data_IF_257977866775
#
_entry.id   IF_257977866775
#
_cell.length_a   1.000
_cell.length_b   1.000
_cell.length_c   1.000
_cell.angle_alpha   90.00
_cell.angle_beta   90.00
_cell.angle_gamma   90.00
#
_symmetry.space_group_name_H-M   'P 1'
#
loop_
_entity.id
_entity.type
_entity.pdbx_description
1 polymer ?
#
# COMPACT_ATOMS: atom_id res chain seq x y z
N UNK A 1 -64.30 -10.73 -48.99
CA UNK A 1 -63.50 -10.11 -48.31
C UNK A 1 -62.13 -10.15 -47.83
N UNK A 2 -61.82 -11.26 -48.81
CA UNK A 2 -59.94 -12.34 -47.48
C UNK A 2 -59.09 -10.75 -48.14
N UNK A 3 -58.85 -10.69 -49.69
CA UNK A 3 -57.54 -9.96 -50.12
C UNK A 3 -57.83 -8.74 -49.57
N UNK A 4 -58.35 -7.99 -49.56
CA UNK A 4 -58.67 -6.62 -49.08
C UNK A 4 -58.09 -6.80 -47.66
N UNK A 5 -58.48 -7.63 -46.65
CA UNK A 5 -57.80 -8.04 -45.46
C UNK A 5 -56.73 -8.15 -45.13
N UNK A 6 -56.29 -9.29 -46.28
CA UNK A 6 -54.92 -9.66 -46.44
C UNK A 6 -53.78 -8.44 -46.44
N UNK A 7 -54.21 -7.61 -47.87
CA UNK A 7 -53.69 -6.24 -48.24
C UNK A 7 -53.60 -4.76 -47.43
N UNK A 8 -54.72 -4.71 -46.39
CA UNK A 8 -55.01 -3.80 -44.89
C UNK A 8 -53.66 -4.34 -44.26
N UNK A 9 -53.73 -6.02 -43.68
CA UNK A 9 -52.70 -6.20 -42.54
C UNK A 9 -51.36 -6.14 -43.11
N UNK A 10 -50.78 -6.34 -44.06
CA UNK A 10 -49.51 -6.19 -44.96
C UNK A 10 -49.25 -4.46 -44.70
N UNK A 11 -50.12 -3.82 -45.20
CA UNK A 11 -49.64 -2.30 -45.17
C UNK A 11 -49.81 -1.75 -43.82
N UNK A 12 -50.59 -2.25 -42.71
CA UNK A 12 -50.31 -1.78 -41.25
C UNK A 12 -48.52 -2.46 -40.52
N UNK A 13 -48.69 -3.53 -40.87
CA UNK A 13 -47.48 -4.38 -40.65
C UNK A 13 -46.00 -3.37 -41.52
N UNK A 14 -46.57 -3.24 -42.62
CA UNK A 14 -45.08 -2.56 -43.41
C UNK A 14 -44.71 -1.32 -42.77
N UNK A 15 -45.70 -0.41 -42.22
CA UNK A 15 -45.88 0.76 -41.04
C UNK A 15 -44.56 0.35 -40.21
N UNK A 16 -45.33 -0.13 -39.73
CA UNK A 16 -44.72 -1.36 -38.04
C UNK A 16 -43.17 -1.11 -38.29
N UNK A 17 -43.19 -1.65 -39.25
CA UNK A 17 -41.70 -2.39 -39.76
C UNK A 17 -40.63 -1.31 -40.57
N UNK A 18 -41.26 0.34 -41.02
CA UNK A 18 -40.77 1.63 -41.37
C UNK A 18 -40.15 2.05 -40.11
N UNK A 19 -41.43 2.25 -39.07
CA UNK A 19 -41.07 2.83 -37.92
C UNK A 19 -40.29 2.66 -37.00
N UNK A 20 -39.99 1.02 -37.13
CA UNK A 20 -38.37 0.51 -36.43
C UNK A 20 -36.81 0.74 -36.96
N UNK A 21 -37.28 0.88 -38.16
CA UNK A 21 -35.98 0.94 -39.06
C UNK A 21 -35.98 2.55 -39.02
N UNK A 22 -36.93 3.53 -39.01
CA UNK A 22 -36.88 5.12 -39.03
C UNK A 22 -36.12 5.11 -37.17
N UNK A 23 -36.65 4.52 -36.08
CA UNK A 23 -35.98 4.71 -35.04
C UNK A 23 -34.85 4.46 -34.84
N UNK A 24 -34.35 2.87 -35.56
CA UNK A 24 -33.01 3.28 -35.69
C UNK A 24 -31.59 4.34 -36.82
N UNK A 25 -32.54 4.57 -37.32
CA UNK A 25 -31.39 5.52 -38.50
C UNK A 25 -31.32 6.72 -37.60
N UNK A 26 -32.86 7.49 -36.50
CA UNK A 26 -32.85 8.84 -35.39
C UNK A 26 -31.82 8.22 -35.01
N UNK A 27 -31.52 7.16 -34.24
CA UNK A 27 -30.82 6.99 -33.15
C UNK A 27 -29.11 6.76 -33.62
N UNK A 28 -28.57 6.45 -35.11
CA UNK A 28 -27.57 5.79 -35.75
C UNK A 28 -26.04 6.51 -35.11
N UNK A 29 -26.59 8.06 -34.39
CA UNK A 29 -24.99 8.55 -33.81
C UNK A 29 -25.30 8.26 -31.61
N UNK A 30 -26.27 7.74 -31.54
CA UNK A 30 -26.76 7.75 -29.75
C UNK A 30 -25.74 6.41 -29.59
N UNK A 31 -24.81 6.66 -28.29
CA UNK A 31 -23.89 5.82 -27.77
C UNK A 31 -24.54 5.05 -27.30
N UNK A 32 -24.17 3.71 -27.57
CA UNK A 32 -24.63 2.52 -26.64
C UNK A 32 -25.88 1.95 -27.51
N UNK A 33 -25.97 2.82 -28.44
CA UNK A 33 -27.70 1.88 -29.00
C UNK A 33 -27.93 1.00 -29.75
N UNK A 34 -28.49 -0.23 -29.83
CA UNK A 34 -28.75 -1.74 -29.87
C UNK A 34 -29.56 -1.50 -31.17
N UNK A 35 -29.29 -1.36 -32.43
CA UNK A 35 -30.05 -2.29 -33.62
C UNK A 35 -31.20 -3.23 -33.59
N UNK A 36 -32.37 -2.58 -33.66
CA UNK A 36 -33.45 -3.12 -33.58
C UNK A 36 -34.35 -3.55 -35.00
N UNK A 37 -34.62 -5.11 -35.04
CA UNK A 37 -35.66 -5.63 -36.31
C UNK A 37 -36.78 -6.22 -36.13
N UNK A 38 -37.36 -5.98 -37.38
CA UNK A 38 -38.88 -6.37 -37.23
C UNK A 38 -38.98 -7.61 -37.61
N UNK A 39 -39.92 -8.97 -37.29
CA UNK A 39 -39.78 -9.93 -37.13
C UNK A 39 -41.63 -10.80 -37.75
N UNK A 40 -41.80 -10.90 -39.06
CA UNK A 40 -43.04 -10.85 -39.62
C UNK A 40 -43.59 -12.18 -39.64
N UNK A 41 -45.13 -12.67 -39.40
CA UNK A 41 -45.37 -13.92 -39.17
C UNK A 41 -46.74 -14.02 -40.59
N UNK A 42 -46.63 -15.34 -41.13
CA UNK A 42 -48.29 -15.21 -42.13
C UNK A 42 -49.45 -15.46 -40.82
N UNK A 43 -50.57 -14.95 -41.49
CA UNK A 43 -51.89 -15.63 -40.42
C UNK A 43 -52.09 -16.60 -41.24
N UNK A 44 -52.91 -17.91 -40.35
CA UNK A 44 -52.93 -18.77 -40.62
C UNK A 44 -53.92 -18.71 -41.93
N UNK A 45 -53.79 -19.85 -42.73
CA UNK A 45 -54.14 -20.17 -44.30
C UNK A 45 -55.77 -21.04 -43.67
N UNK A 46 -56.73 -20.44 -44.20
CA UNK A 46 -58.21 -21.62 -44.49
C UNK A 46 -57.45 -22.78 -45.69
N UNK A 47 -57.77 -24.00 -45.15
CA UNK A 47 -57.67 -24.97 -46.21
C UNK A 47 -58.80 -25.32 -46.84
N UNK A 48 -59.57 -25.00 -47.68
CA UNK A 48 -60.83 -25.32 -48.40
C UNK A 48 -59.99 -26.39 -49.35
N UNK A 49 -61.11 -27.67 -49.16
CA UNK A 49 -61.05 -28.81 -50.01
C UNK A 49 -61.87 -28.89 -51.21
N UNK A 50 -61.08 -28.41 -52.39
CA UNK A 50 -61.62 -28.79 -53.71
C UNK A 50 -61.45 -30.14 -54.63
N UNK A 51 -62.47 -30.10 -55.26
CA UNK A 51 -62.20 -31.44 -56.14
C UNK A 51 -60.65 -32.44 -57.11
N UNK A 52 -60.26 -31.16 -56.89
CA UNK A 52 -58.74 -31.20 -57.31
C UNK A 52 -57.18 -31.07 -56.67
N UNK A 53 -57.83 -31.07 -55.53
CA UNK A 53 -56.77 -30.99 -53.95
C UNK A 53 -57.07 -29.98 -52.75
N UNK A 54 -56.30 -29.59 -52.05
CA UNK A 54 -56.32 -28.61 -50.90
C UNK A 54 -55.82 -27.58 -51.76
N UNK A 55 -56.51 -26.15 -51.43
CA UNK A 55 -56.12 -25.04 -51.83
C UNK A 55 -56.48 -24.17 -50.69
N UNK A 56 -55.04 -23.78 -50.13
CA UNK A 56 -54.97 -22.80 -49.15
C UNK A 56 -54.80 -21.39 -49.26
N UNK A 57 -55.45 -20.91 -48.55
CA UNK A 57 -55.75 -19.01 -48.61
C UNK A 57 -55.02 -18.57 -47.32
N UNK A 58 -53.80 -17.58 -47.65
CA UNK A 58 -53.06 -17.32 -46.76
C UNK A 58 -54.46 -15.74 -46.31
N UNK A 59 -54.40 -15.81 -45.00
CA UNK A 59 -55.28 -14.32 -44.42
C UNK A 59 -54.22 -12.91 -44.04
N UNK A 60 -53.01 -13.03 -44.17
CA UNK A 60 -52.88 -12.15 -44.25
C UNK A 60 -51.23 -11.66 -43.35
N UNK A 61 -50.82 -10.47 -42.74
CA UNK A 61 -49.00 -10.81 -42.09
C UNK A 61 -49.39 -9.92 -40.99
N UNK A 62 -48.86 -10.39 -39.75
CA UNK A 62 -48.43 -9.91 -38.85
C UNK A 62 -46.54 -9.63 -38.35
N UNK A 63 -46.81 -8.54 -37.20
CA UNK A 63 -45.61 -8.20 -36.81
C UNK A 63 -45.34 -9.42 -35.49
N UNK A 64 -44.33 -10.57 -35.60
CA UNK A 64 -44.51 -11.41 -34.93
C UNK A 64 -44.03 -10.85 -33.48
N UNK A 65 -42.86 -9.98 -34.00
CA UNK A 65 -41.74 -9.23 -32.86
C UNK A 65 -40.96 -8.19 -33.43
N UNK A 66 -40.18 -7.65 -32.52
CA UNK A 66 -39.08 -6.72 -32.34
C UNK A 66 -37.84 -7.04 -31.64
N UNK A 67 -36.77 -7.54 -32.55
CA UNK A 67 -35.80 -8.29 -31.43
C UNK A 67 -34.50 -7.55 -31.40
N UNK A 68 -33.74 -6.74 -30.49
CA UNK A 68 -32.97 -6.10 -30.52
C UNK A 68 -31.27 -7.02 -31.07
N UNK A 69 -30.22 -6.74 -31.69
CA UNK A 69 -29.11 -7.29 -31.83
C UNK A 69 -27.81 -6.56 -31.08
N UNK A 70 -27.63 -7.58 -30.22
CA UNK A 70 -26.29 -6.74 -29.16
C UNK A 70 -24.95 -6.86 -29.82
N UNK A 71 -24.74 -7.43 -31.20
CA UNK A 71 -23.59 -6.83 -31.64
C UNK A 71 -22.45 -6.03 -31.35
N UNK A 72 -21.28 -5.43 -31.02
CA UNK A 72 -20.12 -4.42 -31.05
C UNK A 72 -20.12 -3.95 -32.04
N UNK A 73 -20.06 -2.69 -31.59
CA UNK A 73 -19.84 -1.88 -33.13
C UNK A 73 -18.70 -1.05 -32.71
N UNK A 74 -18.15 -0.55 -34.31
CA UNK A 74 -16.89 0.40 -34.08
C UNK A 74 -16.61 1.28 -32.73
N UNK A 75 -15.70 1.12 -32.27
CA UNK A 75 -14.90 2.12 -31.68
C UNK A 75 -14.06 3.17 -31.79
N UNK A 76 -14.52 4.38 -31.32
CA UNK A 76 -13.70 5.85 -31.44
C UNK A 76 -13.34 6.13 -30.28
N UNK A 77 -11.57 6.55 -30.52
CA UNK A 77 -11.29 6.99 -29.26
C UNK A 77 -11.46 8.23 -28.64
N UNK A 78 -11.92 8.24 -27.02
CA UNK A 78 -11.81 9.98 -27.24
C UNK A 78 -10.51 10.42 -26.46
N UNK A 79 -10.99 12.11 -26.13
CA UNK A 79 -9.91 12.59 -25.47
C UNK A 79 -10.02 12.18 -23.52
N UNK A 80 -11.38 11.74 -23.09
CA UNK A 80 -11.73 12.01 -21.79
C UNK A 80 -11.52 10.40 -21.54
N UNK A 81 -10.46 10.31 -20.35
CA UNK A 81 -10.19 9.22 -19.59
C UNK A 81 -11.18 8.71 -18.70
N UNK A 82 -12.44 9.13 -18.68
CA UNK A 82 -13.59 8.13 -17.93
C UNK A 82 -14.48 7.86 -18.91
N UNK A 83 -14.33 7.57 -20.38
CA UNK A 83 -14.95 7.17 -21.20
C UNK A 83 -14.31 5.53 -21.15
N UNK A 84 -15.45 4.72 -21.21
CA UNK A 84 -15.23 3.69 -21.23
C UNK A 84 -15.80 2.51 -21.98
N UNK A 85 -15.66 1.86 -22.77
CA UNK A 85 -16.12 1.27 -23.50
C UNK A 85 -16.26 -0.50 -23.54
N UNK A 86 -17.09 -1.66 -23.50
CA UNK A 86 -16.70 -2.91 -22.90
C UNK A 86 -16.69 -3.18 -24.40
N UNK A 87 -15.46 -4.10 -24.87
CA UNK A 87 -15.20 -4.94 -26.31
C UNK A 87 -16.38 -6.15 -26.40
N UNK A 88 -16.59 -6.82 -25.89
CA UNK A 88 -17.02 -8.00 -25.56
C UNK A 88 -19.13 -8.37 -26.09
N UNK A 89 -19.74 -8.32 -26.90
CA UNK A 89 -20.92 -8.76 -27.02
C UNK A 89 -21.59 -9.04 -25.94
N UNK A 90 -21.32 -9.25 -24.77
CA UNK A 90 -21.93 -9.57 -23.53
C UNK A 90 -21.50 -8.24 -22.49
N UNK A 91 -22.40 -8.13 -21.80
CA UNK A 91 -21.78 -7.03 -20.61
C UNK A 91 -22.37 -5.77 -20.43
N UNK A 92 -22.77 -4.82 -19.36
CA UNK A 92 -23.45 -4.06 -19.40
C UNK A 92 -22.84 -3.24 -18.02
N UNK A 93 -22.58 -2.27 -17.84
CA UNK A 93 -22.39 -1.15 -17.43
C UNK A 93 -23.59 -1.16 -15.75
N UNK A 94 -23.43 -1.52 -14.70
CA UNK A 94 -24.60 -1.18 -13.74
C UNK A 94 -24.81 0.23 -13.47
N UNK A 95 -26.40 0.70 -13.39
CA UNK A 95 -25.88 1.96 -12.74
C UNK A 95 -27.09 2.17 -11.63
N UNK A 96 -27.13 2.84 -10.74
CA UNK A 96 -28.30 3.10 -9.89
C UNK A 96 -28.70 4.38 -9.83
N UNK A 97 -30.05 4.71 -10.03
CA UNK A 97 -30.63 5.79 -9.47
C UNK A 97 -30.58 6.58 -8.43
N UNK A 98 -30.45 7.29 -8.02
CA UNK A 98 -29.75 7.99 -6.37
C UNK A 98 -31.20 8.28 -5.68
N UNK A 99 -32.30 8.89 -6.76
CA UNK A 99 -33.74 9.08 -5.82
C UNK A 99 -34.65 7.76 -5.67
N UNK A 100 -34.99 7.08 -6.65
CA UNK A 100 -35.28 5.51 -6.46
C UNK A 100 -35.03 4.61 -5.83
N UNK A 101 -33.73 4.43 -5.89
CA UNK A 101 -32.68 3.09 -5.63
C UNK A 101 -32.64 2.26 -6.50
N UNK A 102 -33.24 2.60 -7.66
CA UNK A 102 -33.54 1.14 -9.06
C UNK A 102 -32.49 1.09 -9.43
N UNK A 103 -32.01 -0.28 -9.88
CA UNK A 103 -30.79 -0.70 -10.71
C UNK A 103 -31.40 -0.53 -11.84
N UNK A 104 -30.25 -0.14 -13.13
CA UNK A 104 -30.57 -0.34 -14.57
C UNK A 104 -29.22 -0.28 -15.06
N UNK A 105 -29.22 -1.09 -16.56
CA UNK A 105 -27.86 -1.38 -17.01
C UNK A 105 -28.10 -0.67 -18.16
N UNK A 106 -26.39 -0.06 -18.68
CA UNK A 106 -26.71 0.67 -19.81
C UNK A 106 -25.38 0.39 -20.44
N UNK A 107 -24.98 0.32 -21.66
CA UNK A 107 -24.04 -0.19 -22.67
C UNK A 107 -23.25 1.37 -23.15
N UNK A 108 -23.61 2.76 -22.75
CA UNK A 108 -22.66 3.88 -23.08
C UNK A 108 -22.41 4.37 -21.69
N UNK A 109 -20.65 4.21 -21.61
CA UNK A 109 -19.58 4.39 -20.51
C UNK A 109 -19.57 6.24 -20.87
N UNK A 110 -20.02 6.67 -21.31
CA UNK A 110 -19.86 8.64 -20.77
C UNK A 110 -20.02 8.61 -19.32
N UNK A 111 -18.88 8.47 -18.66
CA UNK A 111 -18.90 8.69 -17.00
C UNK A 111 -18.32 10.00 -16.90
N UNK A 112 -18.58 10.88 -15.57
CA UNK A 112 -18.01 11.83 -15.22
C UNK A 112 -18.25 11.96 -13.63
N UNK A 113 -17.16 12.69 -12.89
CA UNK A 113 -17.58 12.70 -11.42
C UNK A 113 -18.29 13.92 -11.53
N UNK A 114 -19.40 13.76 -10.09
CA UNK A 114 -20.25 15.12 -9.57
C UNK A 114 -19.66 15.70 -8.60
N UNK A 115 -20.16 17.22 -7.90
CA UNK A 115 -19.49 17.62 -7.26
C UNK A 115 -19.12 17.00 -5.87
N UNK A 116 -20.00 15.55 -5.50
CA UNK A 116 -19.83 14.52 -4.12
C UNK A 116 -19.14 14.01 -4.89
N UNK A 117 -18.40 14.14 -5.61
CA UNK A 117 -17.52 12.62 -5.64
C UNK A 117 -17.40 11.63 -5.99
N UNK A 118 -18.92 11.53 -6.67
CA UNK A 118 -19.71 9.98 -7.40
C UNK A 118 -19.34 9.77 -8.89
N UNK A 119 -19.29 8.63 -9.22
CA UNK A 119 -18.93 8.47 -10.55
C UNK A 119 -20.67 8.51 -11.15
N UNK A 120 -21.16 9.41 -11.83
CA UNK A 120 -22.32 8.87 -12.45
C UNK A 120 -22.28 9.22 -14.46
N UNK A 121 -23.37 8.71 -14.92
CA UNK A 121 -23.85 8.55 -15.85
C UNK A 121 -24.43 10.21 -16.73
N UNK A 122 -24.41 10.30 -17.88
CA UNK A 122 -24.95 11.38 -18.08
C UNK A 122 -26.66 11.48 -18.05
N UNK A 123 -27.03 10.84 -17.42
CA UNK A 123 -28.71 10.85 -16.59
C UNK A 123 -28.23 11.40 -14.94
N UNK A 124 -27.11 11.21 -14.74
CA UNK A 124 -27.31 11.64 -13.08
C UNK A 124 -27.07 10.05 -12.57
N UNK A 125 -27.14 8.69 -13.28
CA UNK A 125 -27.23 7.90 -12.32
C UNK A 125 -26.02 7.35 -11.91
N UNK A 126 -25.65 6.68 -10.49
CA UNK A 126 -24.31 6.48 -10.01
C UNK A 126 -23.80 5.10 -10.54
N UNK A 127 -22.68 4.86 -11.22
CA UNK A 127 -22.04 3.86 -11.85
C UNK A 127 -21.54 2.95 -10.11
N UNK A 128 -22.18 1.95 -10.35
CA UNK A 128 -22.02 0.62 -9.04
C UNK A 128 -20.45 0.04 -9.80
N UNK A 129 -20.08 -0.29 -8.65
CA UNK A 129 -18.86 -1.06 -8.78
C UNK A 129 -18.34 -1.72 -7.16
N UNK A 130 -17.29 -2.11 -6.77
CA UNK A 130 -16.80 -2.84 -5.25
C UNK A 130 -15.82 -1.94 -5.19
N UNK A 131 -16.70 -1.73 -3.72
CA UNK A 131 -15.52 -1.08 -3.14
C UNK A 131 -13.81 -1.41 -2.44
N UNK A 132 -12.68 -0.49 -2.43
CA UNK A 132 -11.31 -1.09 -2.29
C UNK A 132 -11.59 -1.38 -0.74
N UNK A 133 -10.90 -1.93 -0.52
CA UNK A 133 -10.31 -1.91 0.87
C UNK A 133 -8.86 -1.60 1.24
N UNK A 134 -9.21 -0.41 1.39
CA UNK A 134 -7.77 0.74 1.71
C UNK A 134 -6.96 0.00 2.29
N UNK A 135 -7.57 -0.89 3.83
CA UNK A 135 -5.89 -1.46 4.01
C UNK A 135 -5.42 -2.73 3.91
N UNK A 136 -6.02 -3.37 2.97
CA UNK A 136 -5.33 -4.40 2.07
C UNK A 136 -4.69 -3.44 0.56
N UNK A 137 -5.08 -2.49 0.40
CA UNK A 137 -4.60 -2.23 -0.58
C UNK A 137 -3.34 -1.46 -0.24
N UNK A 138 -3.53 -0.75 0.89
CA UNK A 138 -2.31 0.12 1.75
C UNK A 138 -1.07 -1.28 1.73
N UNK A 139 -1.31 -2.01 2.23
CA UNK A 139 -0.26 -2.95 3.27
C UNK A 139 0.46 -4.35 1.60
N UNK A 140 -0.13 -3.77 0.38
CA UNK A 140 -0.08 -4.35 -0.44
C UNK A 140 1.24 -3.35 -1.59
N UNK A 141 0.86 -2.00 -0.94
CA UNK A 141 1.61 -1.07 -1.61
C UNK A 141 3.03 -0.87 -0.54
N UNK A 142 2.81 -0.97 0.33
CA UNK A 142 3.90 -1.04 1.49
C UNK A 142 4.61 -2.00 1.22
N UNK A 143 4.42 -3.18 0.73
CA UNK A 143 4.40 -4.53 0.40
C UNK A 143 5.71 -4.43 -1.26
N UNK A 144 5.50 -3.73 -1.96
CA UNK A 144 5.77 -3.37 -2.91
C UNK A 144 4.84 -4.25 -3.76
N UNK A 145 4.31 -4.51 -3.72
CA UNK A 145 3.24 -5.84 -4.44
C UNK A 145 2.01 -5.23 -5.36
N UNK A 146 2.60 -5.27 -6.45
CA UNK A 146 1.68 -4.62 -7.04
C UNK A 146 0.00 -5.90 -7.23
N UNK A 147 -0.91 -5.61 -6.70
CA UNK A 147 -2.49 -5.85 -6.65
C UNK A 147 -2.91 -6.52 -8.08
N UNK A 148 -2.67 -8.22 -8.49
CA UNK A 148 -3.07 -8.64 -9.52
C UNK A 148 -4.65 -8.40 -9.84
N UNK A 149 -5.13 -8.14 -8.73
CA UNK A 149 -6.96 -8.29 -8.10
C UNK A 149 -6.96 -7.28 -7.85
N UNK A 150 -7.85 -6.10 -7.91
CA UNK A 150 -8.33 -5.09 -7.03
C UNK A 150 -8.98 -6.06 -5.51
N UNK A 151 -8.25 -5.50 -4.29
CA UNK A 151 -8.96 -6.05 -3.07
C UNK A 151 -10.59 -5.19 -2.84
N UNK A 152 -11.19 -6.10 -3.93
CA UNK A 152 -12.54 -5.41 -3.96
C UNK A 152 -13.17 -6.46 -2.64
N UNK A 153 -13.64 -5.64 -1.47
CA UNK A 153 -14.68 -6.36 -0.35
C UNK A 153 -16.16 -5.57 -0.27
N UNK A 154 -16.78 -6.59 -0.25
CA UNK A 154 -18.40 -6.35 0.04
C UNK A 154 -19.25 -6.68 -1.24
N UNK A 155 -20.48 -5.88 -0.99
CA UNK A 155 -21.13 -6.17 -1.93
C UNK A 155 -20.82 -5.41 -3.52
N UNK A 156 -21.32 -4.84 -4.37
CA UNK A 156 -21.35 -3.70 -5.19
C UNK A 156 -22.28 -2.85 -4.54
N UNK A 157 -21.36 -0.99 -4.61
CA UNK A 157 -21.91 -0.07 -3.85
C UNK A 157 -21.64 1.20 -5.08
N UNK A 158 -22.16 2.37 -4.44
CA UNK A 158 -21.99 3.55 -5.81
C UNK A 158 -20.57 3.67 -5.35
N UNK A 159 -20.01 4.07 -6.58
CA UNK A 159 -18.21 4.52 -6.83
C UNK A 159 -18.12 6.18 -6.15
N UNK A 160 -17.61 6.34 -5.47
CA UNK A 160 -17.18 7.43 -5.25
C UNK A 160 -15.73 7.86 -4.51
N UNK A 161 -15.39 8.54 -4.74
CA UNK A 161 -14.45 9.38 -4.64
C UNK A 161 -14.18 10.60 -3.47
N UNK A 162 -14.29 10.12 -2.08
CA UNK A 162 -14.60 11.19 -0.97
C UNK A 162 -13.55 11.35 -0.24
N UNK A 163 -12.76 10.83 -0.37
CA UNK A 163 -11.23 11.37 0.23
C UNK A 163 -9.86 11.19 -0.21
N UNK A 164 -9.41 12.92 -0.58
CA UNK A 164 -8.40 13.02 -1.48
C UNK A 164 -7.33 12.91 -0.69
N UNK A 165 -7.31 12.78 0.69
CA UNK A 165 -6.31 13.50 1.92
C UNK A 165 -5.82 11.83 2.24
N UNK A 166 -4.29 11.68 1.19
CA UNK A 166 -3.28 10.34 1.85
C UNK A 166 -2.97 10.22 3.43
N UNK A 167 -3.44 9.47 4.24
CA UNK A 167 -3.00 9.94 5.61
C UNK A 167 -1.66 9.47 5.89
N UNK A 168 -0.59 9.89 6.51
CA UNK A 168 0.96 9.12 6.67
C UNK A 168 0.82 7.86 7.24
N UNK A 169 2.04 7.44 6.98
CA UNK A 169 2.03 5.81 7.34
C UNK A 169 3.72 5.98 8.04
N UNK A 170 3.37 5.52 9.47
CA UNK A 170 4.99 5.57 9.99
C UNK A 170 5.99 4.30 9.48
N UNK A 171 7.07 4.92 9.86
CA UNK A 171 7.91 3.37 9.05
C UNK A 171 8.21 2.89 9.98
N UNK A 172 8.31 1.23 9.54
CA UNK A 172 8.36 -0.06 10.09
C UNK A 172 9.11 -0.50 10.04
N UNK A 173 10.47 -0.35 8.85
CA UNK A 173 11.76 -0.52 8.92
C UNK A 173 12.53 0.18 7.72
N UNK A 174 13.97 -0.19 8.91
CA UNK A 174 14.93 0.68 8.15
C UNK A 174 15.73 -0.36 7.65
N UNK A 175 16.67 -0.41 6.61
CA UNK A 175 17.58 -0.75 6.03
C UNK A 175 18.72 -0.38 5.64
N UNK A 176 20.14 -0.30 6.45
CA UNK A 176 20.90 0.54 6.27
C UNK A 176 22.06 -0.48 5.97
N UNK A 177 22.84 0.06 4.72
CA UNK A 177 24.20 -0.65 3.94
C UNK A 177 24.98 0.67 4.56
N UNK A 178 25.86 0.22 4.65
CA UNK A 178 27.30 1.27 5.06
C UNK A 178 28.54 0.21 5.03
N UNK A 179 29.43 1.10 4.19
CA UNK A 179 31.52 0.60 4.06
C UNK A 179 31.88 0.94 4.85
N UNK A 180 32.48 0.89 5.89
CA UNK A 180 33.01 1.40 7.06
C UNK A 180 34.59 1.56 6.84
N UNK A 181 35.67 2.08 6.50
CA UNK A 181 36.36 1.56 6.41
C UNK A 181 37.92 1.23 7.27
N UNK A 182 38.16 0.17 6.88
CA UNK A 182 39.10 -1.00 7.58
C UNK A 182 39.94 0.13 8.07
N UNK A 183 40.97 0.97 7.17
CA UNK A 183 42.32 1.41 7.52
C UNK A 183 41.90 2.64 8.80
N UNK A 184 40.60 2.87 8.96
CA UNK A 184 40.36 3.53 10.66
C UNK A 184 41.27 2.90 11.84
N UNK A 185 41.95 4.16 12.35
CA UNK A 185 42.68 3.80 13.66
C UNK A 185 41.33 3.04 14.61
N UNK A 186 42.10 2.34 15.85
CA UNK A 186 40.85 1.90 16.54
C UNK A 186 41.12 2.91 17.81
N UNK A 187 40.27 3.36 18.31
CA UNK A 187 40.12 4.35 19.43
C UNK A 187 39.25 3.75 20.43
N UNK A 188 39.78 3.14 21.40
CA UNK A 188 39.18 3.05 22.58
C UNK A 188 39.38 3.21 23.85
N UNK A 189 39.31 4.63 24.12
CA UNK A 189 39.49 5.70 25.05
C UNK A 189 38.55 5.15 27.06
N UNK A 190 37.90 3.91 26.83
CA UNK A 190 37.59 3.27 28.16
C UNK A 190 38.00 1.65 28.29
N UNK A 191 38.53 2.20 29.65
CA UNK A 191 39.45 0.85 30.03
C UNK A 191 38.38 -0.58 30.45
N UNK A 192 36.98 0.21 30.84
CA UNK A 192 36.16 -0.60 31.78
C UNK A 192 34.92 -1.63 30.65
N UNK A 193 34.61 -0.07 29.48
CA UNK A 193 33.65 -0.61 28.30
C UNK A 193 33.76 -0.22 27.11
N UNK A 194 35.15 -0.81 26.78
CA UNK A 194 35.64 -0.54 25.44
C UNK A 194 34.38 -0.31 24.24
N UNK A 195 33.56 -1.10 24.49
CA UNK A 195 33.04 -1.85 23.09
C UNK A 195 31.40 -0.42 23.23
N UNK A 196 31.57 0.29 24.00
CA UNK A 196 30.11 2.14 24.08
C UNK A 196 30.77 2.85 24.74
N UNK A 197 31.64 3.05 23.90
CA UNK A 197 32.78 4.74 24.22
C UNK A 197 31.85 5.19 23.53
N UNK A 198 31.75 5.12 22.37
CA UNK A 198 30.67 6.50 21.68
C UNK A 198 29.42 6.65 22.36
N UNK A 199 28.96 5.76 23.46
CA UNK A 199 27.62 6.15 24.24
C UNK A 199 28.23 6.53 25.45
N UNK A 200 29.47 6.58 26.07
CA UNK A 200 29.82 7.26 26.87
C UNK A 200 30.03 8.74 26.65
N UNK A 201 30.44 8.85 25.71
CA UNK A 201 30.79 10.36 24.84
C UNK A 201 29.95 11.00 24.31
N UNK A 202 28.73 10.49 24.25
CA UNK A 202 27.65 11.06 23.75
C UNK A 202 26.70 11.88 25.49
N UNK A 203 26.94 13.32 24.51
CA UNK A 203 26.64 14.04 25.46
C UNK A 203 25.54 15.50 24.96
N UNK A 204 24.35 15.26 24.94
CA UNK A 204 23.50 16.47 24.66
C UNK A 204 23.82 17.07 25.67
N UNK A 205 23.88 18.73 25.41
CA UNK A 205 23.74 19.96 26.04
C UNK A 205 22.20 20.73 25.32
N UNK A 206 21.32 20.83 26.54
CA UNK A 206 20.11 21.45 26.13
C UNK A 206 20.38 23.31 26.13
N UNK A 207 21.46 23.82 26.72
CA UNK A 207 22.10 25.10 26.57
C UNK A 207 22.58 25.32 25.37
N UNK A 208 23.35 24.40 24.28
CA UNK A 208 23.85 24.64 23.03
C UNK A 208 23.24 23.71 21.59
N UNK A 209 21.76 23.68 22.14
CA UNK A 209 21.11 22.04 21.18
C UNK A 209 21.11 22.22 19.85
N UNK A 210 22.34 23.36 19.29
CA UNK A 210 22.91 22.99 17.32
C UNK A 210 24.61 22.38 17.73
N UNK A 211 24.65 22.03 18.90
CA UNK A 211 26.39 21.33 18.92
C UNK A 211 25.78 20.21 18.84
N UNK A 212 26.51 19.34 18.15
CA UNK A 212 26.66 17.98 17.73
C UNK A 212 26.91 17.23 19.09
N UNK A 213 25.80 16.31 19.44
CA UNK A 213 26.20 15.41 21.04
C UNK A 213 27.17 14.68 21.01
N UNK A 214 27.57 13.92 19.89
CA UNK A 214 29.10 13.35 19.32
C UNK A 214 30.21 13.67 18.85
N UNK A 215 31.41 13.88 19.94
CA UNK A 215 32.81 14.59 19.67
C UNK A 215 33.43 13.86 18.66
N UNK A 216 33.58 12.25 18.55
CA UNK A 216 34.24 11.55 18.39
C UNK A 216 34.06 10.30 17.35
N UNK A 217 32.40 10.52 17.07
CA UNK A 217 32.24 9.14 15.84
C UNK A 217 33.49 9.17 14.73
N UNK A 218 33.66 7.97 14.33
CA UNK A 218 34.69 7.61 13.44
C UNK A 218 34.07 8.13 11.76
N UNK A 219 32.49 7.46 11.84
CA UNK A 219 32.04 7.42 10.55
C UNK A 219 30.55 7.82 11.35
N UNK A 220 29.77 9.02 10.59
CA UNK A 220 28.29 9.12 10.89
C UNK A 220 27.31 8.83 9.66
N UNK A 221 26.13 8.64 9.52
CA UNK A 221 25.42 8.58 8.04
C UNK A 221 23.83 9.28 8.92
N UNK A 222 22.65 9.94 8.11
CA UNK A 222 21.35 10.18 8.53
C UNK A 222 20.75 9.89 7.47
N UNK A 223 19.27 9.39 8.04
CA UNK A 223 18.24 8.56 7.40
C UNK A 223 17.37 9.24 7.96
N UNK A 224 16.00 9.95 6.62
CA UNK A 224 15.45 10.43 7.30
C UNK A 224 13.74 9.30 7.13
N UNK A 225 13.30 9.86 8.32
CA UNK A 225 11.83 8.49 8.86
C UNK A 225 10.65 9.52 8.88
N UNK A 226 9.72 8.40 8.65
CA UNK A 226 8.28 9.08 8.83
C UNK A 226 7.17 8.82 10.39
N UNK A 227 7.08 9.86 11.31
CA UNK A 227 5.93 9.40 12.48
C UNK A 227 4.73 8.92 11.45
N UNK A 228 3.79 8.59 12.73
CA UNK A 228 2.24 8.19 12.52
C UNK A 228 1.18 9.28 11.61
N UNK A 229 1.99 10.66 11.71
CA UNK A 229 1.14 12.04 11.20
C UNK A 229 1.70 12.22 9.89
N UNK A 230 2.85 11.47 9.49
CA UNK A 230 4.06 12.13 7.95
C UNK A 230 4.70 12.70 8.47
N UNK A 231 5.31 13.39 9.40
CA UNK A 231 6.21 14.22 9.65
C UNK A 231 7.50 13.36 9.41
N UNK A 232 8.69 14.01 8.80
CA UNK A 232 9.81 14.03 8.59
C UNK A 232 10.48 14.35 10.24
N UNK A 233 11.61 12.91 10.33
CA UNK A 233 12.08 13.17 11.17
C UNK A 233 13.75 12.25 11.14
N UNK A 234 14.78 13.17 11.11
CA UNK A 234 15.81 12.64 11.04
C UNK A 234 16.77 11.56 11.93
N UNK A 235 17.22 11.06 11.77
CA UNK A 235 17.76 10.04 12.54
C UNK A 235 19.19 9.85 11.87
N UNK A 236 20.36 10.05 12.89
CA UNK A 236 21.82 9.62 12.56
C UNK A 236 22.17 8.35 13.61
N UNK A 237 22.88 7.61 12.45
CA UNK A 237 23.68 6.42 13.21
C UNK A 237 25.31 6.63 13.10
N UNK A 238 26.01 7.14 14.53
CA UNK A 238 27.06 7.00 14.37
C UNK A 238 27.87 5.54 14.36
N UNK A 239 28.92 5.30 14.02
CA UNK A 239 30.23 4.57 14.04
C UNK A 239 31.84 4.96 14.49
N UNK A 240 31.93 3.77 15.03
CA UNK A 240 33.42 3.91 15.53
C UNK A 240 33.95 2.54 16.12
N UNK A 241 35.32 2.71 15.39
CA UNK A 241 36.16 1.73 15.30
C UNK A 241 36.55 1.49 16.63
N UNK A 242 36.22 -0.18 17.35
CA UNK A 242 36.56 0.03 18.67
C UNK A 242 38.34 -0.75 18.98
N UNK A 243 38.25 -1.84 18.17
CA UNK A 243 39.38 -2.91 18.37
C UNK A 243 39.87 -3.87 17.15
N UNK A 244 40.95 -4.13 16.78
CA UNK A 244 41.02 -5.51 15.90
C UNK A 244 41.99 -6.65 16.53
N UNK A 245 41.05 -7.73 16.57
CA UNK A 245 41.40 -8.58 17.40
C UNK A 245 41.29 -9.99 17.19
N UNK A 246 42.15 -11.05 17.61
CA UNK A 246 41.72 -12.31 16.50
C UNK A 246 41.70 -12.77 15.01
N UNK A 247 41.89 -11.56 14.34
CA UNK A 247 41.49 -11.84 13.18
C UNK A 247 39.87 -10.73 13.10
N UNK A 248 39.11 -10.56 13.56
CA UNK A 248 38.41 -9.57 13.66
C UNK A 248 38.31 -8.44 14.28
N UNK A 249 37.17 -7.31 13.48
CA UNK A 249 37.10 -6.09 13.31
C UNK A 249 36.02 -5.87 14.34
N UNK A 250 35.78 -4.83 15.54
CA UNK A 250 35.29 -4.95 16.06
C UNK A 250 34.84 -3.29 16.23
N UNK A 251 33.44 -2.96 15.75
CA UNK A 251 32.76 -1.53 15.73
C UNK A 251 31.30 -1.57 16.39
N UNK A 252 31.77 -0.78 17.04
CA UNK A 252 30.43 0.14 18.22
C UNK A 252 29.40 1.12 16.89
N UNK A 253 28.23 0.90 17.14
CA UNK A 253 27.06 1.47 16.60
C UNK A 253 26.35 2.33 17.74
N UNK A 254 25.73 3.83 17.33
CA UNK A 254 25.10 4.20 18.13
C UNK A 254 23.95 5.27 17.30
N UNK A 255 22.82 4.68 17.10
CA UNK A 255 21.40 5.41 16.93
C UNK A 255 20.47 6.56 17.49
N UNK A 256 20.81 7.72 17.02
CA UNK A 256 19.98 8.85 17.77
C UNK A 256 19.38 9.55 16.77
N UNK A 257 18.45 10.05 17.32
CA UNK A 257 16.87 11.17 16.36
C UNK A 257 18.22 12.21 17.11
N UNK A 258 16.83 13.63 16.77
CA UNK A 258 17.79 14.68 16.91
C UNK A 258 16.84 14.92 18.85
N UNK A 259 18.10 15.49 19.74
CA UNK A 259 17.64 15.13 21.29
C UNK A 259 16.52 15.91 21.24
N UNK A 260 15.77 17.41 20.76
CA UNK A 260 14.77 18.33 21.15
C UNK A 260 13.68 17.53 21.07
N UNK A 261 13.56 16.83 20.04
CA UNK A 261 12.30 15.88 19.37
C UNK A 261 12.17 14.96 20.57
N UNK A 262 13.23 14.28 21.42
CA UNK A 262 12.73 13.11 22.18
C UNK A 262 11.52 13.71 23.19
N UNK A 263 10.35 12.68 22.79
CA UNK A 263 9.11 13.16 23.88
C UNK A 263 9.57 11.90 24.78
N UNK A 264 10.33 11.54 24.83
CA UNK A 264 10.92 9.83 25.81
C UNK A 264 10.90 10.38 27.32
N UNK A 265 10.06 10.46 28.12
CA UNK A 265 10.15 11.17 29.65
C UNK A 265 10.99 11.25 30.31
N UNK A 266 11.90 9.97 30.67
CA UNK A 266 13.03 9.90 31.30
C UNK A 266 13.99 9.94 30.92
N UNK A 267 14.45 9.79 29.44
CA UNK A 267 15.69 10.37 28.93
C UNK A 267 15.34 11.83 28.22
N UNK A 268 14.52 12.18 27.68
CA UNK A 268 14.39 13.25 26.76
C UNK A 268 14.52 14.88 27.79
N UNK A 269 15.29 14.50 28.90
CA UNK A 269 14.93 15.67 29.72
C UNK A 269 16.80 15.21 30.88
N UNK A 270 17.67 14.79 29.63
CA UNK A 270 18.94 13.91 30.59
C UNK A 270 19.77 14.20 29.17
N UNK A 271 21.29 14.46 29.62
CA UNK A 271 22.22 14.26 28.39
C UNK A 271 22.60 13.11 27.30
N UNK A 272 21.61 12.33 27.74
CA UNK A 272 21.28 10.91 26.45
C UNK A 272 19.91 11.30 26.20
N UNK A 273 19.03 12.23 26.14
CA UNK A 273 18.20 12.53 24.78
C UNK A 273 18.39 12.46 23.38
N UNK A 274 17.74 11.59 23.01
CA UNK A 274 18.14 11.25 21.37
C UNK A 274 18.11 9.94 20.92
N UNK A 275 19.11 9.54 21.91
CA UNK A 275 20.09 8.07 22.26
C UNK A 275 18.32 6.73 22.11
N UNK A 276 18.43 5.95 21.01
CA UNK A 276 17.31 5.13 20.61
C UNK A 276 17.68 3.75 20.34
N UNK A 277 18.96 3.53 19.97
CA UNK A 277 19.96 2.01 20.18
C UNK A 277 21.62 2.60 19.84
N UNK A 278 21.72 1.29 21.07
CA UNK A 278 23.39 0.90 20.77
C UNK A 278 24.06 -0.49 21.20
N UNK A 279 24.73 -0.47 19.97
CA UNK A 279 24.94 -1.50 19.35
C UNK A 279 26.60 -1.93 19.27
N UNK A 280 27.04 -3.48 18.83
CA UNK A 280 27.74 -3.56 18.54
C UNK A 280 28.36 -4.53 17.55
N UNK A 281 29.08 -3.99 15.99
CA UNK A 281 29.13 -4.75 14.98
C UNK A 281 30.18 -6.01 14.94
N UNK A 282 30.36 -7.17 14.54
CA UNK A 282 31.76 -7.58 14.50
C UNK A 282 31.99 -7.74 13.05
N UNK A 283 33.06 -8.44 12.66
CA UNK A 283 33.30 -8.03 11.13
C UNK A 283 34.23 -9.36 11.28
N UNK A 284 34.14 -10.31 10.19
CA UNK A 284 35.36 -11.36 9.65
C UNK A 284 36.61 -10.48 8.82
N UNK A 285 37.51 -11.61 9.10
CA UNK A 285 38.53 -11.02 8.25
C UNK A 285 38.51 -10.71 6.95
N UNK A 286 37.27 -11.24 6.02
CA UNK A 286 37.16 -11.04 4.67
C UNK A 286 36.59 -10.24 4.57
N UNK A 287 36.14 -8.93 5.95
CA UNK A 287 35.63 -8.11 5.29
C UNK A 287 33.65 -8.47 5.68
N UNK A 288 33.11 -9.72 5.76
CA UNK A 288 31.55 -9.54 6.17
C UNK A 288 31.07 -9.41 7.44
N UNK A 289 29.74 -8.80 7.47
CA UNK A 289 29.27 -9.14 8.75
C UNK A 289 29.25 -9.94 9.00
N UNK A 290 29.79 -10.50 10.74
CA UNK A 290 29.41 -11.66 11.22
C UNK A 290 28.54 -11.95 12.20
N UNK A 291 28.54 -11.17 13.12
CA UNK A 291 27.28 -10.76 14.16
C UNK A 291 27.27 -8.91 14.54
N UNK A 292 25.52 -8.69 15.13
CA UNK A 292 25.59 -7.73 16.05
C UNK A 292 25.11 -7.64 17.00
N UNK A 293 25.50 -6.60 18.00
CA UNK A 293 24.52 -6.41 18.96
C UNK A 293 24.08 -5.04 19.13
N UNK A 294 22.28 -5.16 19.74
CA UNK A 294 21.50 -4.34 20.29
C UNK A 294 20.94 -4.11 21.20
N UNK A 295 20.94 -2.67 21.52
CA UNK A 295 20.89 -2.81 23.18
C UNK A 295 19.53 -1.39 23.08
N UNK A 296 18.24 -1.53 23.84
CA UNK A 296 17.41 -0.25 23.86
C UNK A 296 17.61 0.47 25.50
N UNK A 297 16.82 1.38 25.47
CA UNK A 297 16.39 1.73 26.88
C UNK A 297 15.51 1.30 27.32
N UNK A 298 15.91 0.42 28.60
CA UNK A 298 14.50 0.33 29.81
C UNK A 298 13.54 1.49 30.29
N UNK A 299 12.56 2.06 29.99
CA UNK A 299 11.92 3.12 30.26
C UNK A 299 11.58 3.34 31.92
N UNK A 300 12.07 4.18 32.63
CA UNK A 300 12.06 4.20 34.11
C UNK A 300 13.09 4.14 34.94
N UNK A 301 14.51 3.70 34.14
CA UNK A 301 15.68 3.03 34.28
C UNK A 301 16.29 4.75 34.37
N UNK A 302 17.98 4.19 34.75
CA UNK A 302 19.21 5.98 34.54
C UNK A 302 19.46 5.45 33.33
N UNK A 303 19.08 6.59 32.64
CA UNK A 303 19.88 6.75 30.72
C UNK A 303 20.84 6.52 30.78
N UNK A 304 21.83 7.28 31.43
CA UNK A 304 23.11 7.65 31.88
C UNK A 304 24.09 6.48 31.97
N UNK A 305 23.22 5.10 32.78
CA UNK A 305 23.82 3.67 33.22
C UNK A 305 23.85 2.90 31.85
N UNK A 306 24.71 2.49 31.99
CA UNK A 306 24.78 1.29 30.66
C UNK A 306 23.90 -0.10 30.92
N UNK A 307 23.79 -0.32 32.50
CA UNK A 307 23.00 -1.05 32.81
C UNK A 307 21.41 -0.73 32.60
N UNK A 308 20.74 0.22 32.42
CA UNK A 308 19.37 0.19 31.76
C UNK A 308 19.25 0.17 30.65
N UNK A 309 20.01 -0.28 30.04
CA UNK A 309 20.01 -0.93 28.25
C UNK A 309 20.03 -2.45 28.38
N UNK A 310 19.19 -2.56 27.40
CA UNK A 310 18.57 -4.20 27.99
C UNK A 310 18.77 -4.43 26.42
N UNK A 311 18.74 -5.84 26.18
CA UNK A 311 18.70 -6.51 24.63
C UNK A 311 17.41 -5.80 24.09
N UNK A 312 17.81 -5.86 22.84
CA UNK A 312 16.44 -4.91 21.88
C UNK A 312 15.33 -5.98 21.99
N UNK A 313 14.12 -5.77 21.58
CA UNK A 313 13.31 -6.70 20.87
C UNK A 313 13.24 -7.26 19.07
N UNK A 314 13.52 -8.45 18.67
CA UNK A 314 13.92 -8.65 17.59
C UNK A 314 12.18 -8.90 16.77
N UNK A 315 12.07 -8.53 15.47
CA UNK A 315 11.24 -8.50 14.83
C UNK A 315 11.25 -10.53 14.92
N UNK A 316 9.58 -10.52 14.19
CA UNK A 316 9.69 -12.16 13.47
C UNK A 316 10.53 -12.47 12.66
N UNK A 317 11.30 -11.76 11.95
CA UNK A 317 11.97 -11.66 11.07
C UNK A 317 13.83 -11.81 11.39
N UNK A 318 13.64 -11.78 12.79
CA UNK A 318 15.16 -11.73 13.49
C UNK A 318 16.27 -10.48 13.30
N UNK A 319 14.97 -9.15 12.80
CA UNK A 319 15.99 -7.90 12.77
C UNK A 319 15.46 -7.51 14.22
N UNK A 320 16.62 -6.46 14.49
CA UNK A 320 16.74 -6.06 16.18
C UNK A 320 15.33 -4.44 15.99
N UNK A 321 14.76 -4.36 17.07
CA UNK A 321 13.59 -3.18 17.55
C UNK A 321 13.65 -1.97 17.89
N UNK A 322 13.96 -0.88 17.78
CA UNK A 322 14.12 0.28 18.56
C UNK A 322 12.26 0.89 18.65
N UNK A 323 12.10 2.07 19.70
CA UNK A 323 10.24 2.55 19.47
C UNK A 323 11.05 3.77 19.76
N UNK A 324 10.78 4.70 18.90
CA UNK A 324 10.92 6.41 18.80
C UNK A 324 9.68 6.91 19.56
N UNK A 325 9.73 8.10 20.32
CA UNK A 325 8.71 8.71 20.60
C UNK A 325 8.95 10.47 20.26
N UNK A 326 8.27 10.86 19.39
CA UNK A 326 8.06 12.29 19.61
C UNK A 326 8.13 13.32 19.95
N UNK A 327 8.34 14.62 20.04
CA UNK A 327 7.43 15.64 20.94
C UNK A 327 6.58 16.20 19.89
N UNK A 328 5.07 15.95 20.11
CA UNK A 328 4.40 16.52 19.61
C UNK A 328 4.70 18.04 19.17
N UNK A 329 4.42 18.81 17.51
CA UNK A 329 4.34 20.16 16.82
C UNK A 329 3.63 21.36 17.33
N UNK A 330 2.62 20.77 17.88
CA UNK A 330 2.07 21.55 18.86
C UNK A 330 2.31 22.09 20.41
N UNK A 331 3.76 21.12 20.62
CA UNK A 331 4.00 21.30 22.15
C UNK A 331 3.31 21.07 23.55
N UNK A 332 2.27 20.34 23.08
CA UNK A 332 1.49 19.94 24.69
C UNK A 332 0.99 18.81 24.83
N UNK A 333 2.29 17.33 24.05
CA UNK A 333 2.01 16.45 23.94
C UNK A 333 3.31 15.18 23.36
N UNK A 334 3.18 14.42 23.37
CA UNK A 334 3.91 13.30 22.87
C UNK A 334 2.77 12.45 21.35
N UNK A 335 3.70 12.15 20.42
CA UNK A 335 3.21 11.42 19.18
C UNK A 335 3.15 9.75 19.82
N UNK A 336 2.44 9.41 19.23
CA UNK A 336 2.43 7.53 19.57
C UNK A 336 3.45 7.27 19.23
N UNK A 337 3.96 6.19 20.29
CA UNK A 337 5.64 5.23 19.86
C UNK A 337 5.73 4.79 18.91
N UNK A 338 6.55 5.27 17.92
CA UNK A 338 6.89 4.20 16.63
C UNK A 338 7.91 3.06 16.92
N UNK A 339 7.48 1.84 16.46
CA UNK A 339 8.45 0.55 16.60
C UNK A 339 8.82 0.40 15.09
N UNK A 340 10.35 0.69 15.03
CA UNK A 340 11.12 0.43 14.08
C UNK A 340 12.17 -1.15 13.98
N UNK A 341 11.76 -1.81 12.81
CA UNK A 341 12.92 -2.40 12.80
C UNK A 341 14.45 -2.10 12.14
N UNK A 342 15.40 -2.36 12.52
CA UNK A 342 16.98 -1.86 11.94
C UNK A 342 17.53 -2.68 11.64
N UNK A 343 17.63 -2.82 10.43
CA UNK A 343 18.67 -3.96 9.81
C UNK A 343 19.90 -3.46 9.31
N UNK A 344 21.13 -4.09 9.84
CA UNK A 344 22.34 -3.49 9.27
C UNK A 344 23.20 -4.58 8.33
N UNK A 345 21.95 -5.61 7.86
CA UNK A 345 22.83 -6.57 6.55
C UNK A 345 23.13 -7.83 7.01
N UNK A 346 22.58 -8.18 8.74
CA UNK A 346 21.58 -9.56 9.59
C UNK A 346 21.08 -9.48 10.28
N UNK A 347 20.65 -10.83 10.33
CA UNK A 347 19.15 -10.96 10.82
C UNK A 347 19.44 -12.50 11.43
N UNK A 348 18.66 -12.85 12.48
CA UNK A 348 18.37 -14.36 12.53
C UNK A 348 17.86 -14.76 12.55
N UNK A 349 17.25 -16.50 12.05
CA UNK A 349 16.23 -17.21 11.65
C UNK A 349 15.73 -17.45 13.00
N UNK A 350 15.38 -16.71 14.33
CA UNK A 350 14.68 -16.77 15.36
C UNK A 350 14.20 -15.52 15.73
N UNK A 351 13.49 -15.57 16.61
CA UNK A 351 12.85 -14.18 17.17
C UNK A 351 13.31 -13.85 18.40
N UNK A 352 14.91 -14.99 18.47
CA UNK A 352 15.47 -14.38 20.23
C UNK A 352 16.95 -14.20 19.52
N UNK A 353 17.80 -13.63 20.55
CA UNK A 353 18.97 -12.88 20.86
C UNK A 353 19.65 -14.93 21.27
N UNK A 354 20.89 -14.50 20.95
CA UNK A 354 21.78 -16.12 21.19
C UNK A 354 21.78 -15.68 22.92
N UNK A 355 21.70 -17.12 23.60
CA UNK A 355 22.56 -17.07 24.63
C UNK A 355 23.88 -16.95 25.48
N UNK A 356 24.39 -16.40 24.63
CA UNK A 356 25.87 -15.36 24.95
C UNK A 356 25.38 -14.02 25.08
N UNK A 357 24.84 -13.35 24.68
CA UNK A 357 24.53 -11.88 24.69
C UNK A 357 24.19 -11.80 25.94
N UNK A 358 25.08 -10.54 26.27
CA UNK A 358 24.33 -10.59 28.04
C UNK A 358 23.20 -9.55 27.91
N UNK A 359 22.45 -9.89 29.09
CA UNK A 359 21.12 -9.00 29.27
C UNK A 359 21.26 -7.18 29.22
N UNK A 360 22.22 -6.59 29.47
CA UNK A 360 22.50 -5.35 29.95
C UNK A 360 23.90 -5.17 28.75
N UNK A 361 23.67 -3.77 27.99
CA UNK A 361 24.97 -3.43 27.56
C UNK A 361 26.13 -3.08 28.63
N UNK A 362 26.02 -3.21 30.20
CA UNK A 362 26.87 -3.08 31.28
C UNK A 362 27.72 -4.43 31.08
N UNK A 363 27.15 -5.55 30.65
CA UNK A 363 27.07 -7.16 30.44
C UNK A 363 28.61 -7.34 29.54
N UNK A 364 28.63 -6.34 28.75
CA UNK A 364 29.72 -6.70 27.56
C UNK A 364 31.09 -6.61 28.40
N UNK A 365 30.81 -5.32 29.09
CA UNK A 365 32.51 -5.07 29.43
C UNK A 365 33.42 -5.30 28.60
N UNK A 366 34.81 -6.11 29.06
CA UNK A 366 35.82 -6.13 28.23
C UNK A 366 36.11 -7.16 27.15
N UNK A 367 35.06 -8.27 27.61
CA UNK A 367 35.52 -9.73 26.97
C UNK A 367 34.80 -9.77 25.20
N UNK A 368 35.15 -9.88 24.13
CA UNK A 368 34.98 -9.47 23.09
C UNK A 368 33.91 -11.00 22.52
N UNK A 369 33.87 -12.20 23.39
CA UNK A 369 32.60 -12.82 23.28
C UNK A 369 31.33 -12.50 23.80
N UNK A 370 31.41 -11.50 24.35
CA UNK A 370 29.96 -11.08 24.91
C UNK A 370 29.67 -10.20 23.77
N UNK A 371 30.26 -9.64 22.76
CA UNK A 371 29.57 -8.99 21.29
C UNK A 371 29.28 -9.46 20.45
N UNK A 372 28.96 -11.19 20.73
CA UNK A 372 27.78 -12.27 20.31
C UNK A 372 26.43 -11.86 20.04
N UNK A 373 25.68 -11.46 19.43
CA UNK A 373 24.03 -11.03 20.00
C UNK A 373 23.65 -12.52 19.63
N UNK A 374 23.92 -12.88 17.98
CA UNK A 374 23.07 -14.10 17.69
C UNK A 374 23.94 -15.31 17.71
N UNK A 375 23.23 -16.52 18.27
CA UNK A 375 24.20 -18.17 17.63
C UNK A 375 24.95 -17.68 16.46
N UNK A 376 25.80 -18.18 16.40
CA UNK A 376 26.32 -18.06 15.03
C UNK A 376 26.17 -19.08 13.53
N UNK A 377 25.17 -20.24 14.24
CA UNK A 377 24.44 -20.93 13.23
C UNK A 377 22.74 -20.14 12.86
N UNK A 378 22.47 -19.25 13.72
CA UNK A 378 20.87 -18.73 13.62
C UNK A 378 21.08 -17.48 12.61
N UNK A 379 22.76 -17.10 12.41
CA UNK A 379 22.92 -15.93 11.74
C UNK A 379 22.34 -16.38 10.45
N UNK A 380 22.16 -14.78 9.57
CA UNK A 380 21.20 -15.23 7.86
C UNK A 380 21.78 -13.45 8.06
N UNK A 381 22.21 -13.87 6.55
CA UNK A 381 23.18 -12.38 5.58
C UNK A 381 21.71 -12.10 4.97
N UNK A 382 21.42 -11.05 5.01
CA UNK A 382 20.39 -10.46 4.32
C UNK A 382 20.76 -10.13 2.70
#
# INVERSE_FOLDING_TARGET
>A
MGALWAGVSGLLTYSEGLAVASNNLANVNTVGYKYSYSLFEDLLSSSESTSAGSSQVGHGVALSNVLTRFTVGGMETTTTSMDMAIQCDRGFFEVRDAGSGNLYYTRAGEFRFNVDGYLVDTNGYRVQGWAIDQDTALAAATNNRSLTTSAATGSITDIVVDDLYIQGVATSEINLITNLDSATEAESSDATNPYFTLFSHYNYDSSDPDASPVSNASYQTTITTYDADGTSHDMTVYYRKVSNSGGKEYWEYLVAMDPTEDGRGTIGSTNKAGVLMIGTLTFNADGSVANTTAYTFSDGADPTSLASWTQADLSADGVPQFTATYNTASGGGNTDPVTMSFNMGISSSTDQWGGSMPATAAGVGTNPANTLGFNTADVTLA
#
